data_IF_532990852621
#
_entry.id   IF_532990852621
#
_cell.length_a   1.000
_cell.length_b   1.000
_cell.length_c   1.000
_cell.angle_alpha   90.00
_cell.angle_beta   90.00
_cell.angle_gamma   90.00
#
_symmetry.space_group_name_H-M   'P 1'
#
loop_
_entity.id
_entity.type
_entity.pdbx_description
1 polymer ?
#
# COMPACT_ATOMS: atom_id res chain seq x y z
N UNK A 1 -49.49 19.37 -10.69
CA UNK A 1 -47.74 19.63 -10.75
C UNK A 1 -48.01 20.15 -9.15
N UNK A 2 -47.08 19.25 -8.53
CA UNK A 2 -46.52 19.72 -6.95
C UNK A 2 -45.03 19.91 -6.98
N UNK A 3 -44.98 20.77 -6.75
CA UNK A 3 -43.34 21.62 -6.11
C UNK A 3 -42.87 21.00 -5.16
N UNK A 4 -41.73 20.78 -5.31
CA UNK A 4 -40.49 20.04 -4.55
C UNK A 4 -40.07 20.84 -3.62
N UNK A 5 -40.31 21.35 -3.64
CA UNK A 5 -39.83 22.59 -2.34
C UNK A 5 -40.29 22.56 -1.13
N UNK A 6 -39.84 21.69 -0.10
CA UNK A 6 -39.93 21.56 1.67
C UNK A 6 -39.92 19.81 1.77
N UNK A 7 -39.51 19.49 0.79
CA UNK A 7 -39.83 17.70 1.37
C UNK A 7 -38.49 17.19 2.11
N UNK A 8 -38.69 16.95 3.40
CA UNK A 8 -37.22 16.69 4.15
C UNK A 8 -36.56 15.86 3.34
N UNK A 9 -35.27 15.93 3.19
CA UNK A 9 -34.31 14.60 2.39
C UNK A 9 -34.00 13.47 3.67
N UNK A 10 -34.16 12.76 3.86
CA UNK A 10 -33.16 11.81 4.69
C UNK A 10 -31.68 11.77 4.29
N UNK A 11 -30.74 12.62 4.50
CA UNK A 11 -29.58 12.80 4.05
C UNK A 11 -28.63 11.65 5.02
N UNK A 12 -28.29 10.69 4.44
CA UNK A 12 -27.09 10.11 6.01
C UNK A 12 -25.82 10.20 5.88
N UNK A 13 -25.60 11.03 6.31
CA UNK A 13 -23.65 11.15 7.09
C UNK A 13 -22.99 10.52 8.04
N UNK A 14 -22.09 10.14 7.02
CA UNK A 14 -20.96 9.52 8.30
C UNK A 14 -20.85 10.14 10.10
N UNK A 15 -21.48 9.92 11.05
CA UNK A 15 -21.27 10.40 12.16
C UNK A 15 -19.79 11.07 12.77
N UNK A 16 -18.98 10.14 11.61
CA UNK A 16 -17.24 10.71 12.00
C UNK A 16 -16.81 12.03 11.45
N UNK A 17 -17.71 12.23 10.04
CA UNK A 17 -17.62 13.53 9.24
C UNK A 17 -18.49 15.05 10.29
N UNK A 18 -19.20 14.36 11.20
CA UNK A 18 -20.08 15.62 11.63
C UNK A 18 -19.22 16.04 13.23
N UNK A 19 -18.88 15.03 13.67
CA UNK A 19 -18.05 15.19 15.14
C UNK A 19 -16.46 15.23 14.91
N UNK A 20 -15.45 15.15 14.15
CA UNK A 20 -14.31 15.85 14.16
C UNK A 20 -13.89 14.47 14.37
N UNK A 21 -13.63 13.17 14.64
CA UNK A 21 -13.35 11.98 14.82
C UNK A 21 -12.54 10.84 13.47
N UNK A 22 -13.11 11.13 12.70
CA UNK A 22 -12.70 10.96 11.22
C UNK A 22 -10.96 11.10 10.99
N UNK A 23 -10.26 9.76 10.89
CA UNK A 23 -8.94 10.21 10.18
C UNK A 23 -8.75 10.50 8.95
N UNK A 24 -8.70 11.28 8.43
CA UNK A 24 -8.25 11.65 6.68
C UNK A 24 -7.55 12.18 6.57
N UNK A 25 -6.46 11.58 5.40
CA UNK A 25 -5.30 11.80 4.43
C UNK A 25 -4.04 12.20 5.04
N UNK A 26 -3.90 13.06 6.34
CA UNK A 26 -2.91 13.78 6.83
C UNK A 26 -2.58 13.18 8.53
N UNK A 27 -3.37 12.23 8.96
CA UNK A 27 -2.89 11.29 9.84
C UNK A 27 -1.61 10.68 9.82
N UNK A 28 -0.65 11.31 10.42
CA UNK A 28 0.72 10.56 10.09
C UNK A 28 0.98 9.09 10.11
N UNK A 29 0.36 8.73 11.37
CA UNK A 29 0.22 6.93 11.55
C UNK A 29 -0.54 6.37 10.27
N UNK A 30 -1.39 6.82 9.85
CA UNK A 30 -2.24 6.48 8.94
C UNK A 30 -1.08 6.47 8.04
N UNK A 31 -0.08 7.78 7.29
CA UNK A 31 0.59 7.67 5.93
C UNK A 31 1.24 6.43 6.53
N UNK A 32 2.61 6.43 7.83
CA UNK A 32 3.31 5.35 8.13
C UNK A 32 2.66 4.06 8.07
N UNK A 33 1.55 3.71 8.18
CA UNK A 33 0.71 2.77 8.11
C UNK A 33 1.33 1.85 6.41
N UNK A 34 0.10 2.96 5.56
CA UNK A 34 1.01 2.72 4.55
C UNK A 34 2.34 2.84 3.64
N UNK A 35 3.02 3.43 4.35
CA UNK A 35 4.52 3.17 3.74
C UNK A 35 4.98 1.99 4.09
N UNK A 36 4.71 1.84 5.53
CA UNK A 36 5.31 -0.13 5.74
C UNK A 36 4.52 -0.47 4.92
N UNK A 37 3.50 -0.85 5.23
CA UNK A 37 2.75 -1.83 4.02
C UNK A 37 3.32 -2.19 2.61
N UNK A 38 3.10 -0.94 1.77
CA UNK A 38 3.77 -0.33 0.49
C UNK A 38 5.32 -0.90 0.34
N UNK A 39 6.15 -0.32 1.59
CA UNK A 39 7.46 -1.15 1.33
C UNK A 39 7.48 -2.83 1.30
N UNK A 40 6.80 -3.38 2.36
CA UNK A 40 6.92 -4.47 2.68
C UNK A 40 6.70 -5.63 0.96
N UNK A 41 5.62 -4.68 0.32
CA UNK A 41 4.82 -5.27 -0.74
C UNK A 41 6.04 -5.15 -1.85
N UNK A 42 6.27 -3.90 -2.08
CA UNK A 42 7.44 -3.97 -2.79
C UNK A 42 8.98 -4.82 -2.64
N UNK A 43 9.16 -4.48 -1.62
CA UNK A 43 10.50 -5.93 -0.98
C UNK A 43 10.16 -7.66 -1.47
N UNK A 44 8.43 -7.46 -1.16
CA UNK A 44 8.20 -9.01 -1.89
C UNK A 44 8.12 -9.16 -3.19
N UNK A 45 8.05 -7.95 -3.89
CA UNK A 45 7.57 -7.87 -5.70
C UNK A 45 9.14 -7.96 -6.21
N UNK A 46 9.93 -6.92 -5.41
CA UNK A 46 11.20 -7.47 -5.75
C UNK A 46 12.13 -8.86 -6.02
N UNK A 47 11.83 -9.63 -4.85
CA UNK A 47 12.83 -10.57 -4.18
C UNK A 47 12.09 -11.89 -3.87
N UNK A 48 11.09 -12.03 -3.79
CA UNK A 48 10.43 -13.23 -3.24
C UNK A 48 8.73 -13.61 -3.69
N UNK A 49 8.30 -12.49 -4.16
CA UNK A 49 7.50 -12.91 -5.43
C UNK A 49 7.13 -13.39 -6.98
N UNK A 50 6.72 -14.74 -7.35
CA UNK A 50 6.84 -14.76 -8.57
C UNK A 50 5.80 -15.98 -9.08
N UNK A 51 5.20 -15.38 -10.24
CA UNK A 51 4.23 -16.27 -10.81
C UNK A 51 4.60 -17.45 -11.97
N UNK A 52 4.89 -18.40 -11.51
CA UNK A 52 5.75 -19.06 -11.97
C UNK A 52 4.49 -20.11 -12.88
N UNK A 53 4.35 -20.39 -14.35
CA UNK A 53 3.36 -21.59 -14.76
C UNK A 53 4.05 -22.97 -14.95
N UNK A 54 3.67 -24.18 -15.52
CA UNK A 54 3.85 -25.10 -16.31
C UNK A 54 3.61 -24.95 -17.53
N UNK A 55 4.35 -25.75 -18.50
CA UNK A 55 4.24 -26.14 -20.14
C UNK A 55 3.25 -26.07 -20.43
N UNK A 56 1.75 -26.99 -19.58
CA UNK A 56 0.39 -27.02 -19.81
C UNK A 56 -0.43 -25.66 -19.16
N UNK A 57 0.51 -24.77 -18.84
CA UNK A 57 -0.13 -23.03 -18.49
C UNK A 57 -0.54 -23.78 -16.94
N UNK A 58 -0.62 -24.09 -16.20
CA UNK A 58 -1.01 -24.39 -14.77
C UNK A 58 0.33 -23.47 -13.75
N UNK A 59 -0.74 -22.89 -12.75
CA UNK A 59 0.19 -22.03 -11.99
C UNK A 59 0.49 -22.83 -10.60
N UNK A 60 2.14 -22.95 -11.01
CA UNK A 60 2.49 -23.59 -9.63
C UNK A 60 2.81 -22.60 -8.66
N UNK A 61 2.83 -21.64 -8.33
CA UNK A 61 2.91 -20.89 -6.73
C UNK A 61 1.53 -19.60 -7.08
N UNK A 62 -0.13 -20.92 -7.05
CA UNK A 62 -1.28 -20.99 -6.59
C UNK A 62 -1.73 -20.47 -5.06
N UNK A 63 -0.50 -20.84 -4.39
CA UNK A 63 -0.62 -20.95 -2.76
C UNK A 63 0.27 -20.56 -2.08
N UNK A 64 -0.05 -19.64 -0.63
CA UNK A 64 0.88 -18.90 0.23
C UNK A 64 2.38 -19.86 0.47
N UNK A 65 2.09 -21.45 0.80
CA UNK A 65 3.08 -21.87 0.16
C UNK A 65 4.10 -22.13 -0.36
N UNK A 66 3.81 -21.71 -1.43
CA UNK A 66 4.76 -21.44 -2.90
C UNK A 66 4.89 -20.04 -3.15
N UNK A 67 4.37 -19.04 -2.75
CA UNK A 67 4.10 -17.59 -2.83
C UNK A 67 4.95 -16.92 -2.54
N UNK A 68 6.16 -16.82 -2.26
CA UNK A 68 6.85 -16.27 -1.56
C UNK A 68 6.28 -14.55 -0.92
N UNK A 69 5.34 -14.57 -0.19
CA UNK A 69 5.29 -13.44 0.97
C UNK A 69 6.36 -13.22 1.93
N UNK A 70 6.71 -11.72 1.86
CA UNK A 70 7.49 -11.83 2.94
C UNK A 70 7.26 -11.99 4.46
N UNK A 71 7.83 -12.69 5.43
CA UNK A 71 8.10 -12.86 6.82
C UNK A 71 8.38 -11.26 7.41
N UNK A 72 8.09 -11.13 9.04
CA UNK A 72 8.62 -10.15 9.65
C UNK A 72 10.21 -10.42 9.55
N UNK A 73 10.69 -11.32 9.83
CA UNK A 73 12.17 -11.64 10.00
C UNK A 73 12.67 -11.31 8.57
N UNK A 74 12.15 -11.12 7.03
CA UNK A 74 12.70 -10.96 6.03
C UNK A 74 12.96 -9.07 5.97
N UNK A 75 11.64 -8.73 6.42
CA UNK A 75 11.72 -7.08 6.50
C UNK A 75 13.39 -6.41 7.31
N UNK A 76 13.90 -5.73 7.00
CA UNK A 76 14.58 -4.80 7.41
C UNK A 76 13.89 -4.00 8.13
N UNK A 77 13.81 -3.04 9.76
CA UNK A 77 13.18 -1.67 9.81
C UNK A 77 13.12 -0.97 8.84
N UNK A 78 12.16 -0.07 8.76
CA UNK A 78 11.56 1.03 7.97
C UNK A 78 11.49 2.07 9.13
N UNK A 79 12.29 3.18 8.45
CA UNK A 79 12.06 4.70 9.34
C UNK A 79 11.47 5.49 8.03
N UNK A 80 10.43 5.79 8.48
CA UNK A 80 9.70 6.87 7.33
C UNK A 80 9.41 8.36 8.04
N UNK A 81 10.42 9.32 7.17
CA UNK A 81 11.01 10.58 7.19
C UNK A 81 9.38 11.37 6.53
N UNK A 82 8.75 12.08 7.43
CA UNK A 82 7.64 12.75 6.40
C UNK A 82 8.04 14.28 6.62
N UNK A 83 7.98 14.52 4.86
CA UNK A 83 8.03 15.94 4.77
C UNK A 83 7.35 16.51 4.09
N UNK A 84 6.57 18.14 4.81
CA UNK A 84 5.46 18.70 4.50
C UNK A 84 5.63 19.46 3.83
N UNK A 85 5.14 19.22 2.77
CA UNK A 85 5.02 20.18 1.12
C UNK A 85 3.56 19.99 0.95
N UNK A 86 2.77 21.12 0.84
CA UNK A 86 1.24 21.16 0.74
C UNK A 86 1.22 21.51 -0.86
N UNK A 87 0.43 20.57 -1.49
CA UNK A 87 -0.41 20.72 -2.54
C UNK A 87 -0.93 22.14 -3.11
N UNK A 88 -0.39 22.49 -4.38
CA UNK A 88 -0.94 24.15 -4.87
C UNK A 88 -2.56 23.68 -5.58
N UNK A 89 -2.74 22.43 -5.88
CA UNK A 89 -3.88 21.65 -6.66
C UNK A 89 -4.56 21.19 -6.16
N UNK A 90 -5.39 21.32 -4.72
CA UNK A 90 -6.46 21.86 -3.95
C UNK A 90 -6.50 22.11 -2.72
N UNK A 91 -7.32 23.15 -2.73
CA UNK A 91 -7.99 23.94 -1.87
C UNK A 91 -7.46 23.51 0.02
N UNK A 92 -7.35 22.04 0.02
CA UNK A 92 -6.78 21.19 1.62
C UNK A 92 -5.59 21.47 1.41
N UNK A 93 -4.71 20.89 0.28
CA UNK A 93 -3.42 21.35 0.46
C UNK A 93 -2.57 19.60 0.24
N UNK A 94 -3.65 18.79 0.27
CA UNK A 94 -3.40 17.52 0.75
C UNK A 94 -2.53 16.47 -0.61
N UNK A 95 -2.02 15.43 -0.63
CA UNK A 95 -1.52 14.50 -1.86
C UNK A 95 -2.04 12.93 -1.47
N UNK A 96 -2.08 12.13 -2.29
CA UNK A 96 -1.95 10.77 -2.25
C UNK A 96 -0.60 9.94 -2.09
N UNK A 97 -0.42 9.10 -0.89
CA UNK A 97 0.40 8.22 0.10
C UNK A 97 0.60 6.86 -0.70
N UNK A 98 -0.92 6.06 -0.77
CA UNK A 98 -1.21 4.93 -0.65
C UNK A 98 -0.33 4.26 -1.50
N UNK A 99 -0.11 4.90 -2.83
CA UNK A 99 1.28 3.95 -4.00
C UNK A 99 2.59 4.45 -3.72
N UNK A 100 2.70 5.49 -2.80
CA UNK A 100 3.99 6.04 -2.71
C UNK A 100 5.02 4.67 -2.26
N UNK A 101 4.44 4.05 -0.65
CA UNK A 101 5.52 3.08 -0.38
C UNK A 101 5.63 1.78 -1.39
N UNK A 102 4.92 1.29 -2.42
CA UNK A 102 5.11 0.27 -3.37
C UNK A 102 6.10 0.56 -4.75
N UNK A 103 6.13 1.71 -5.07
CA UNK A 103 6.61 2.21 -6.58
C UNK A 103 8.11 2.19 -6.27
N UNK A 104 8.82 2.69 -5.26
CA UNK A 104 10.27 3.36 -4.80
C UNK A 104 10.91 1.96 -4.48
N UNK A 105 10.20 0.96 -3.70
CA UNK A 105 11.41 -0.08 -3.13
C UNK A 105 11.53 -1.44 -4.16
N UNK A 106 10.63 -1.33 -5.20
CA UNK A 106 10.57 -2.53 -6.31
C UNK A 106 11.82 -2.16 -7.46
N UNK A 107 11.93 -0.67 -7.55
CA UNK A 107 12.50 0.02 -8.44
C UNK A 107 14.53 -0.36 -7.52
N UNK A 108 14.10 0.72 -5.76
CA UNK A 108 15.52 0.86 -5.30
C UNK A 108 16.28 -0.78 -5.01
N UNK A 109 15.69 -2.16 -5.21
CA UNK A 109 16.36 -3.19 -4.96
C UNK A 109 16.88 -4.04 -6.06
N UNK A 110 18.01 -3.83 -5.57
CA UNK A 110 19.48 -4.45 -6.40
C UNK A 110 19.62 -6.09 -7.06
N UNK A 111 19.12 -6.14 -8.25
CA UNK A 111 19.24 -7.84 -8.39
C UNK A 111 19.92 -8.60 -8.00
N UNK A 112 21.35 -8.19 -7.26
CA UNK A 112 22.68 -8.58 -6.83
C UNK A 112 21.85 -9.54 -5.51
N UNK A 113 20.53 -8.89 -4.79
CA UNK A 113 19.98 -10.00 -3.67
C UNK A 113 19.71 -11.11 -3.66
N UNK A 114 19.02 -11.13 -5.80
CA UNK A 114 18.15 -12.52 -5.78
C UNK A 114 19.21 -13.54 -5.85
N UNK A 115 20.59 -13.03 -5.37
CA UNK A 115 21.48 -14.74 -6.16
C UNK A 115 22.02 -14.98 -4.55
N UNK A 116 22.03 -14.17 -3.53
CA UNK A 116 22.55 -14.42 -2.19
C UNK A 116 21.66 -15.79 -1.24
N UNK A 117 20.61 -15.98 -1.67
CA UNK A 117 19.49 -16.82 -1.41
C UNK A 117 19.37 -18.53 -1.72
N UNK A 118 20.42 -18.15 -3.09
CA UNK A 118 20.20 -19.29 -3.81
C UNK A 118 21.37 -20.40 -3.61
N UNK A 119 22.53 -19.94 -2.79
CA UNK A 119 23.89 -20.33 -2.45
C UNK A 119 23.72 -21.07 -1.23
N UNK A 120 23.03 -20.71 -0.59
CA UNK A 120 22.58 -21.18 1.26
C UNK A 120 22.22 -22.43 1.68
N UNK A 121 21.94 -23.23 0.36
CA UNK A 121 21.10 -24.69 0.32
C UNK A 121 21.33 -25.47 -0.66
N UNK A 122 23.24 -25.65 -1.25
CA UNK A 122 23.67 -26.84 -1.32
C UNK A 122 25.19 -27.06 -0.66
#
# INVERSE_FOLDING_TARGET
MTSPLGASIRRTEDLRFLTGRGRYLDDPMVVEGQLHGGIVQGIGSALTEERIRDDAGQLLTGSLMAYGVPTATQVPPIEAVLLDHPSVMNVLGIKGVGESGVICPAAAMPTRWRTRSRTAGC
#
